data_IF_986611340084
#
_entry.id   IF_986611340084
#
_cell.length_a   1.000
_cell.length_b   1.000
_cell.length_c   1.000
_cell.angle_alpha   90.00
_cell.angle_beta   90.00
_cell.angle_gamma   90.00
#
_symmetry.space_group_name_H-M   'P 1'
#
loop_
_entity.id
_entity.type
_entity.pdbx_description
1 polymer ?
#
# COMPACT_ATOMS: atom_id res chain seq x y z
N UNK A 1 35.52 -39.14 48.42
CA UNK A 1 34.07 -39.47 47.63
C UNK A 1 32.57 -38.36 48.05
N UNK A 2 32.40 -38.44 49.26
CA UNK A 2 31.27 -37.39 50.02
C UNK A 2 31.93 -36.00 49.24
N UNK A 3 33.09 -35.38 49.11
CA UNK A 3 32.69 -34.25 49.13
C UNK A 3 33.06 -33.64 47.75
N UNK A 4 33.42 -34.67 46.51
CA UNK A 4 33.63 -34.47 45.64
C UNK A 4 31.91 -34.42 44.78
N UNK A 5 31.20 -35.22 45.83
CA UNK A 5 29.93 -35.44 45.20
C UNK A 5 28.90 -33.88 45.79
N UNK A 6 29.39 -33.28 47.17
CA UNK A 6 28.72 -32.50 47.14
C UNK A 6 29.58 -30.83 46.40
N UNK A 7 30.35 -31.24 45.96
CA UNK A 7 31.20 -30.37 44.51
C UNK A 7 30.08 -29.85 43.65
N UNK A 8 30.35 -30.96 43.12
CA UNK A 8 29.06 -31.35 41.85
C UNK A 8 27.41 -31.07 42.07
N UNK A 9 26.71 -30.82 43.55
CA UNK A 9 25.70 -30.53 43.56
C UNK A 9 25.38 -29.32 43.44
N UNK A 10 26.69 -28.59 43.80
CA UNK A 10 26.90 -27.20 44.44
C UNK A 10 26.38 -26.80 42.67
N UNK A 11 27.74 -27.14 42.05
CA UNK A 11 27.87 -26.85 40.64
C UNK A 11 26.93 -26.70 39.90
N UNK A 12 26.44 -28.05 39.75
CA UNK A 12 24.97 -28.40 39.16
C UNK A 12 23.86 -27.00 39.98
N UNK A 13 23.77 -26.81 40.90
CA UNK A 13 22.74 -25.95 41.92
C UNK A 13 22.73 -24.74 41.09
N UNK A 14 24.08 -24.71 41.14
CA UNK A 14 24.12 -23.15 40.60
C UNK A 14 24.02 -22.74 38.60
N UNK A 15 24.44 -23.68 38.05
CA UNK A 15 23.92 -23.73 37.03
C UNK A 15 22.31 -23.78 36.51
N UNK A 16 21.52 -23.84 37.30
CA UNK A 16 20.41 -23.92 36.99
C UNK A 16 19.52 -22.65 37.34
N UNK A 17 20.01 -21.96 38.09
CA UNK A 17 19.90 -20.72 38.80
C UNK A 17 20.29 -19.91 37.43
N UNK A 18 21.00 -19.51 36.62
CA UNK A 18 21.48 -18.69 35.46
C UNK A 18 20.56 -19.11 34.43
N UNK A 19 19.56 -20.34 34.54
CA UNK A 19 18.75 -20.37 33.23
C UNK A 19 17.37 -19.86 33.83
N UNK A 20 17.28 -20.05 34.71
CA UNK A 20 16.00 -19.12 35.45
C UNK A 20 15.77 -17.62 35.30
N UNK A 21 17.06 -16.96 35.07
CA UNK A 21 16.77 -15.37 35.15
C UNK A 21 16.72 -15.21 33.77
N UNK A 22 17.22 -15.69 32.32
CA UNK A 22 16.60 -15.13 31.49
C UNK A 22 15.32 -15.99 30.69
N UNK A 23 15.30 -16.95 31.08
CA UNK A 23 13.08 -17.09 30.65
C UNK A 23 12.48 -16.02 30.82
N UNK A 24 12.57 -15.68 32.10
CA UNK A 24 11.32 -14.21 32.83
C UNK A 24 11.77 -12.51 32.04
N UNK A 25 13.28 -12.38 31.76
CA UNK A 25 13.37 -11.11 31.01
C UNK A 25 13.04 -11.20 29.81
N UNK A 26 13.04 -12.66 28.80
CA UNK A 26 12.77 -12.49 27.54
C UNK A 26 11.73 -12.49 27.54
N UNK A 27 10.13 -13.55 28.50
CA UNK A 27 8.92 -13.27 28.49
C UNK A 27 8.62 -12.03 28.40
N UNK A 28 9.41 -11.02 29.37
CA UNK A 28 9.16 -9.49 29.76
C UNK A 28 9.20 -8.33 28.58
N UNK A 29 10.19 -9.05 27.67
CA UNK A 29 10.55 -8.04 26.46
C UNK A 29 9.57 -8.55 25.39
N UNK A 30 9.11 -9.62 25.81
CA UNK A 30 7.94 -10.30 24.29
C UNK A 30 6.38 -9.33 24.85
N UNK A 31 6.36 -9.30 26.35
CA UNK A 31 5.15 -8.98 26.37
C UNK A 31 5.35 -7.47 26.31
N UNK A 32 5.87 -6.98 26.68
CA UNK A 32 6.29 -4.96 25.93
C UNK A 32 6.04 -5.04 24.87
N UNK A 33 6.76 -5.26 24.22
CA UNK A 33 6.29 -5.57 22.29
C UNK A 33 5.28 -5.70 22.38
N UNK A 34 4.06 -7.31 22.47
CA UNK A 34 2.98 -6.93 22.53
C UNK A 34 1.69 -5.96 23.21
N UNK A 35 2.30 -5.47 24.04
CA UNK A 35 1.32 -4.19 24.62
C UNK A 35 2.00 -2.83 23.43
N UNK A 36 3.08 -2.49 23.05
CA UNK A 36 3.67 -1.58 21.94
C UNK A 36 2.41 -1.75 20.69
N UNK A 37 1.98 -3.37 20.22
CA UNK A 37 1.49 -3.06 19.30
C UNK A 37 0.04 -3.39 19.31
N UNK A 38 -0.81 -3.57 21.24
CA UNK A 38 -1.74 -2.77 21.30
C UNK A 38 -1.94 -1.76 20.98
N UNK A 39 -1.33 -0.66 21.50
CA UNK A 39 -1.40 1.21 21.13
C UNK A 39 -0.96 1.23 20.04
N UNK A 40 -0.99 0.31 18.73
CA UNK A 40 -0.05 0.79 17.32
C UNK A 40 0.99 1.24 17.79
N UNK A 41 1.92 1.32 18.56
CA UNK A 41 3.24 1.65 18.10
C UNK A 41 3.72 0.45 17.34
N UNK A 42 4.35 0.71 16.52
CA UNK A 42 5.19 -0.83 15.65
C UNK A 42 6.28 -0.67 15.67
N UNK A 43 7.28 0.86 15.59
CA UNK A 43 8.47 1.13 16.18
C UNK A 43 8.78 0.34 17.61
N UNK A 44 8.07 1.05 18.09
CA UNK A 44 8.67 0.20 19.94
C UNK A 44 8.02 -1.39 19.59
N UNK A 45 7.35 -2.06 19.14
CA UNK A 45 7.22 -3.56 19.18
C UNK A 45 8.16 -4.09 17.96
N UNK A 46 8.58 -3.30 17.23
CA UNK A 46 9.63 -3.78 16.67
C UNK A 46 11.32 -3.54 17.29
N UNK A 47 11.31 -3.22 18.17
CA UNK A 47 12.54 -2.73 18.74
C UNK A 47 12.44 -3.81 19.91
N UNK A 48 11.63 -3.83 20.97
CA UNK A 48 11.38 -4.80 21.50
C UNK A 48 11.39 -6.26 21.58
N UNK A 49 10.80 -6.80 20.01
CA UNK A 49 10.88 -7.99 19.47
C UNK A 49 12.29 -8.53 19.09
N UNK A 50 13.16 -7.31 18.51
CA UNK A 50 14.57 -7.32 17.84
C UNK A 50 15.38 -7.46 19.24
N UNK A 51 14.81 -7.51 20.44
CA UNK A 51 15.72 -7.48 21.64
C UNK A 51 15.39 -8.82 22.00
N UNK A 52 14.08 -9.26 21.94
CA UNK A 52 13.96 -10.84 22.05
C UNK A 52 14.61 -11.87 21.35
N UNK A 53 14.84 -11.31 19.67
CA UNK A 53 15.75 -12.07 19.29
C UNK A 53 17.47 -12.18 20.02
N UNK A 54 18.09 -11.09 20.31
CA UNK A 54 18.80 -10.92 20.72
C UNK A 54 19.12 -11.89 21.87
N UNK A 55 18.17 -11.84 22.93
CA UNK A 55 17.98 -12.66 23.96
C UNK A 55 17.82 -14.41 23.95
N UNK A 56 17.53 -14.48 22.63
CA UNK A 56 17.12 -15.83 22.43
C UNK A 56 17.16 -15.95 20.65
N UNK A 57 18.32 -16.21 20.08
CA UNK A 57 18.19 -16.06 18.82
C UNK A 57 17.44 -17.58 17.78
N UNK A 58 17.30 -18.62 18.73
CA UNK A 58 16.22 -19.67 17.93
C UNK A 58 15.00 -19.38 18.24
N UNK A 59 14.53 -18.24 18.75
CA UNK A 59 12.76 -18.06 18.73
C UNK A 59 11.85 -17.82 18.02
N UNK A 60 11.20 -18.69 17.39
CA UNK A 60 10.83 -18.35 16.18
C UNK A 60 10.01 -17.61 16.04
N UNK A 61 9.26 -17.48 17.24
CA UNK A 61 8.03 -16.31 17.70
C UNK A 61 8.58 -15.20 17.76
N UNK A 62 9.12 -14.69 18.47
CA UNK A 62 10.63 -13.52 18.26
C UNK A 62 10.67 -12.66 17.04
N UNK A 63 11.09 -13.52 16.12
CA UNK A 63 11.67 -13.54 14.77
C UNK A 63 9.96 -13.19 13.83
N UNK A 64 8.95 -14.24 14.14
CA UNK A 64 8.04 -13.77 13.27
C UNK A 64 6.85 -12.72 13.68
N UNK A 65 7.25 -12.16 14.77
CA UNK A 65 6.58 -10.68 15.23
C UNK A 65 7.69 -9.67 15.10
N UNK A 66 8.29 -9.85 14.82
CA UNK A 66 9.92 -8.87 14.38
C UNK A 66 9.56 -8.29 13.11
N UNK A 67 9.29 -9.73 12.33
CA UNK A 67 9.37 -9.86 11.29
C UNK A 67 8.29 -8.92 10.21
N UNK A 68 6.40 -9.28 11.54
CA UNK A 68 5.59 -8.83 11.14
C UNK A 68 5.10 -7.27 11.59
N UNK A 69 6.23 -6.64 12.42
CA UNK A 69 5.94 -5.40 12.59
C UNK A 69 6.68 -4.84 11.84
N UNK A 70 8.12 -5.02 10.87
CA UNK A 70 8.70 -4.85 9.98
C UNK A 70 7.71 -3.92 8.75
N UNK A 71 7.06 -5.78 8.29
CA UNK A 71 5.87 -5.25 7.41
C UNK A 71 4.80 -4.31 7.32
N UNK A 72 4.36 -4.29 8.94
CA UNK A 72 3.85 -2.70 9.59
C UNK A 72 4.23 -1.74 8.72
N UNK A 73 5.52 -1.67 9.19
CA UNK A 73 6.18 -0.20 9.41
C UNK A 73 6.47 0.08 7.68
N UNK A 74 7.03 -0.79 7.34
CA UNK A 74 7.75 -0.52 5.69
C UNK A 74 6.10 -0.25 5.00
N UNK A 75 5.14 -1.65 4.89
CA UNK A 75 4.17 -0.94 4.48
C UNK A 75 3.34 0.22 4.79
N UNK A 76 3.26 0.85 6.10
CA UNK A 76 3.24 2.57 5.98
C UNK A 76 4.02 3.50 5.62
N UNK A 77 4.55 3.33 5.39
CA UNK A 77 5.99 4.18 4.74
C UNK A 77 5.67 4.09 3.44
N UNK A 78 5.49 3.32 2.66
CA UNK A 78 4.89 3.22 1.34
C UNK A 78 3.81 3.57 0.76
N UNK A 79 2.87 3.64 1.92
CA UNK A 79 1.42 4.11 1.89
C UNK A 79 1.54 5.48 1.84
N UNK A 80 2.59 6.53 2.71
CA UNK A 80 2.57 7.83 2.55
C UNK A 80 3.24 7.92 1.39
N UNK A 81 4.20 7.42 1.15
CA UNK A 81 4.80 7.55 -0.28
C UNK A 81 3.86 7.25 -1.80
N UNK A 82 2.24 6.71 -1.71
CA UNK A 82 1.76 6.33 -2.76
C UNK A 82 1.75 5.05 -3.24
N UNK A 83 2.74 4.57 -2.51
CA UNK A 83 3.07 3.12 -3.54
C UNK A 83 2.12 2.06 -3.26
N UNK A 84 0.74 2.00 -3.33
CA UNK A 84 -0.48 1.37 -2.80
C UNK A 84 0.13 -0.25 -3.02
N UNK A 85 0.29 -0.52 -4.14
CA UNK A 85 0.58 -1.51 -4.97
C UNK A 85 1.71 -2.75 -3.53
N UNK A 86 2.71 -2.25 -3.93
CA UNK A 86 3.88 -2.22 -2.71
C UNK A 86 3.65 -1.99 -1.11
N UNK A 87 3.04 -1.41 -0.76
CA UNK A 87 1.99 -1.52 0.71
C UNK A 87 1.11 -2.24 0.94
N UNK A 88 0.77 -3.06 -0.09
CA UNK A 88 -0.46 -3.96 -0.16
C UNK A 88 0.27 -5.31 -0.12
N UNK A 89 1.60 -5.32 -0.73
CA UNK A 89 2.06 -7.03 -0.38
C UNK A 89 2.86 -6.65 0.46
N UNK A 90 3.21 -5.73 1.12
CA UNK A 90 3.65 -5.85 2.66
C UNK A 90 2.92 -6.59 4.03
N UNK A 91 1.89 -5.91 3.46
CA UNK A 91 0.79 -6.39 4.64
C UNK A 91 0.09 -7.87 4.31
N UNK A 92 -0.08 -8.07 3.02
CA UNK A 92 -0.24 -9.55 2.63
C UNK A 92 0.52 -10.36 3.47
N UNK A 93 2.05 -10.00 3.04
CA UNK A 93 3.22 -11.03 3.64
C UNK A 93 3.19 -11.29 5.14
N UNK A 94 2.68 -9.73 5.70
CA UNK A 94 2.46 -10.50 7.26
C UNK A 94 1.39 -11.92 7.22
N UNK A 95 0.53 -12.22 6.67
CA UNK A 95 -0.01 -13.03 7.27
C UNK A 95 0.15 -14.15 6.65
N UNK A 96 1.35 -14.47 5.82
CA UNK A 96 2.32 -15.82 5.50
C UNK A 96 3.17 -15.95 6.45
N UNK A 97 3.34 -15.14 7.42
CA UNK A 97 4.29 -15.62 8.81
C UNK A 97 3.51 -16.26 9.85
N UNK A 98 3.93 -17.00 10.10
CA UNK A 98 3.70 -17.84 11.10
C UNK A 98 3.93 -17.47 12.92
N UNK A 99 2.70 -17.18 13.45
CA UNK A 99 2.54 -16.52 14.67
C UNK A 99 2.00 -17.00 15.73
N UNK A 100 1.67 -17.33 16.98
CA UNK A 100 0.98 -17.21 17.80
C UNK A 100 0.18 -16.09 18.04
N UNK A 101 0.65 -14.89 18.33
CA UNK A 101 0.27 -13.87 18.57
C UNK A 101 -0.77 -13.07 17.28
N UNK A 102 -1.87 -13.31 17.44
CA UNK A 102 -3.04 -13.16 16.07
C UNK A 102 -2.81 -11.45 15.80
N UNK A 103 -2.57 -10.47 16.56
CA UNK A 103 -3.33 -9.42 16.42
C UNK A 103 -2.61 -8.38 15.31
N UNK A 104 -1.07 -8.98 15.25
CA UNK A 104 -0.82 -7.96 14.22
C UNK A 104 -1.12 -8.87 12.69
N UNK A 105 -1.73 -9.46 12.57
CA UNK A 105 -2.10 -10.46 11.26
C UNK A 105 -3.27 -9.71 10.82
N UNK A 106 -4.18 -9.70 12.35
CA UNK A 106 -5.42 -9.33 12.16
C UNK A 106 -5.48 -7.30 11.45
N UNK A 107 -4.77 -6.76 11.70
CA UNK A 107 -4.32 -5.56 11.26
C UNK A 107 -3.77 -5.73 9.71
N UNK A 108 -3.14 -6.44 9.53
CA UNK A 108 -2.01 -6.82 8.31
C UNK A 108 -3.26 -7.23 6.96
N UNK A 109 -4.15 -7.96 7.53
CA UNK A 109 -5.68 -7.97 6.57
C UNK A 109 -6.32 -6.70 6.75
N UNK A 110 -6.37 -5.57 7.87
CA UNK A 110 -7.22 -4.76 7.54
C UNK A 110 -6.73 -3.50 6.47
N UNK A 111 -5.55 -2.94 6.80
CA UNK A 111 -4.52 -2.39 6.26
C UNK A 111 -4.65 -2.85 4.31
N UNK A 112 -4.40 -4.26 4.17
CA UNK A 112 -4.64 -4.77 3.02
C UNK A 112 -5.49 -4.83 1.89
N UNK A 113 -6.93 -5.05 2.96
CA UNK A 113 -7.90 -4.68 2.63
C UNK A 113 -8.15 -3.02 2.31
N UNK A 114 -7.80 -2.01 3.05
CA UNK A 114 -7.65 -0.66 2.96
C UNK A 114 -7.00 -0.55 1.66
N UNK A 115 -5.61 -1.20 1.38
CA UNK A 115 -5.09 -1.02 0.23
C UNK A 115 -5.43 -1.46 -1.76
N UNK A 116 -6.30 -2.73 -0.84
CA UNK A 116 -7.34 -2.84 -2.01
C UNK A 116 -8.19 -1.98 -2.69
N UNK A 117 -8.93 -1.40 -1.78
CA UNK A 117 -9.86 -0.20 -1.82
C UNK A 117 -9.30 1.03 -2.81
N UNK A 118 -8.08 1.43 -2.50
CA UNK A 118 -7.69 2.60 -2.58
C UNK A 118 -6.51 2.32 -4.63
N UNK A 119 -6.26 0.94 -4.56
CA UNK A 119 -6.16 0.79 -5.41
C UNK A 119 -7.14 0.64 -6.53
N UNK A 120 -8.76 0.09 -6.24
CA UNK A 120 -9.67 0.17 -6.75
C UNK A 120 -9.92 1.65 -7.46
N UNK A 121 -9.86 2.54 -6.55
CA UNK A 121 -10.05 4.33 -6.60
C UNK A 121 -9.35 4.31 -8.13
N UNK A 122 -7.87 4.32 -8.00
CA UNK A 122 -6.99 4.03 -8.93
C UNK A 122 -7.36 3.48 -10.02
N UNK A 123 -7.56 2.69 -10.30
CA UNK A 123 -7.89 1.77 -11.63
C UNK A 123 -9.41 2.51 -12.12
N UNK A 124 -10.61 2.76 -11.22
CA UNK A 124 -12.17 3.42 -11.54
C UNK A 124 -11.08 5.37 -12.07
N UNK A 125 -10.59 5.97 -11.53
CA UNK A 125 -9.87 7.53 -11.92
C UNK A 125 -9.06 7.26 -13.00
N UNK A 126 -8.33 6.38 -13.67
CA UNK A 126 -7.28 5.88 -14.74
C UNK A 126 -8.36 5.50 -16.16
N UNK A 127 -9.54 4.63 -15.56
CA UNK A 127 -10.73 4.88 -16.75
C UNK A 127 -11.47 5.87 -17.47
N UNK A 128 -11.66 6.57 -15.86
CA UNK A 128 -12.38 8.00 -16.09
C UNK A 128 -11.54 8.34 -17.27
N UNK A 129 -10.21 9.52 -16.84
CA UNK A 129 -8.83 9.64 -17.66
C UNK A 129 -9.13 9.17 -19.17
N UNK A 130 -9.17 8.26 -19.48
CA UNK A 130 -9.43 7.57 -21.00
C UNK A 130 -10.46 7.83 -21.54
N UNK A 131 -11.71 7.85 -20.91
CA UNK A 131 -12.95 8.49 -21.62
C UNK A 131 -12.62 10.12 -21.60
N UNK A 132 -12.37 10.69 -20.59
CA UNK A 132 -11.85 12.09 -20.97
C UNK A 132 -11.08 12.32 -22.19
N UNK A 133 -10.37 11.72 -22.31
CA UNK A 133 -9.33 12.01 -23.33
C UNK A 133 -10.09 11.46 -25.04
N UNK A 134 -10.95 10.20 -24.91
CA UNK A 134 -11.33 10.11 -25.60
C UNK A 134 -12.35 11.01 -26.71
N UNK A 135 -13.16 11.54 -25.31
CA UNK A 135 -13.96 12.84 -25.63
C UNK A 135 -13.23 14.52 -26.19
N UNK A 136 -12.14 14.47 -25.59
CA UNK A 136 -11.85 15.69 -26.02
C UNK A 136 -11.30 15.64 -27.42
N UNK A 137 -10.75 14.25 -27.63
CA UNK A 137 -10.51 13.57 -29.05
C UNK A 137 -11.66 13.79 -30.05
N UNK A 138 -12.79 13.19 -29.90
CA UNK A 138 -13.92 13.69 -30.64
C UNK A 138 -14.57 15.08 -30.89
N UNK A 139 -14.27 16.31 -29.58
CA UNK A 139 -14.79 17.78 -29.60
C UNK A 139 -13.78 18.20 -30.53
N UNK A 140 -12.55 17.27 -30.72
CA UNK A 140 -10.92 18.14 -31.63
C UNK A 140 -11.50 17.89 -32.90
N UNK A 141 -11.92 16.63 -33.16
CA UNK A 141 -12.34 16.01 -34.75
C UNK A 141 -13.55 16.58 -34.68
N UNK A 142 -14.51 16.99 -34.49
CA UNK A 142 -15.60 17.92 -34.53
C UNK A 142 -15.82 19.22 -34.90
N UNK A 143 -14.37 19.79 -34.24
CA UNK A 143 -13.96 21.70 -34.46
C UNK A 143 -13.06 21.30 -35.83
N UNK A 144 -12.46 20.18 -36.24
CA UNK A 144 -11.63 20.00 -37.28
C UNK A 144 -12.51 19.83 -38.78
N UNK A 145 -13.68 19.14 -38.88
CA UNK A 145 -15.05 18.92 -39.51
C UNK A 145 -15.51 20.41 -39.60
N UNK A 146 -15.40 20.74 -38.84
CA UNK A 146 -16.51 22.55 -38.52
C UNK A 146 -15.58 23.51 -39.53
N UNK A 147 -14.32 23.41 -39.21
CA UNK A 147 -13.25 24.15 -40.04
C UNK A 147 -13.26 23.86 -41.67
N UNK A 148 -12.97 22.83 -42.21
CA UNK A 148 -12.79 21.97 -42.83
C UNK A 148 -13.66 22.41 -43.87
N UNK A 149 -15.85 22.24 -43.23
CA UNK A 149 -16.67 22.09 -43.89
C UNK A 149 -16.80 23.96 -44.32
N UNK A 150 -15.78 24.70 -44.00
CA UNK A 150 -15.91 26.27 -44.89
C UNK A 150 -17.42 26.30 -45.12
N UNK A 151 -18.04 26.52 -44.32
CA UNK A 151 -19.56 26.98 -45.35
C UNK A 151 -20.00 28.13 -46.07
N UNK A 152 -18.83 29.03 -46.35
CA UNK A 152 -18.92 30.32 -47.02
C UNK A 152 -18.61 30.34 -48.63
N UNK A 153 -18.09 29.07 -49.09
CA UNK A 153 -17.22 29.35 -50.41
C UNK A 153 -18.55 28.32 -51.29
N UNK A 154 -19.18 27.32 -51.08
CA UNK A 154 -20.47 27.07 -51.63
C UNK A 154 -21.75 27.94 -51.44
N UNK A 155 -21.88 28.57 -50.28
CA UNK A 155 -22.84 29.50 -50.36
C UNK A 155 -22.69 30.90 -50.67
N UNK A 156 -21.33 31.23 -50.43
CA UNK A 156 -20.98 32.63 -51.39
C UNK A 156 -21.41 32.22 -52.73
N UNK A 157 -21.12 31.39 -53.70
CA UNK A 157 -21.24 31.13 -55.13
C UNK A 157 -23.01 30.90 -55.62
N UNK A 158 -23.50 30.35 -54.50
CA UNK A 158 -24.69 30.28 -55.08
C UNK A 158 -25.57 31.00 -54.77
N UNK A 159 -24.85 32.45 -53.21
CA UNK A 159 -25.43 33.73 -53.62
C UNK A 159 -25.31 34.68 -54.34
N UNK A 160 -24.06 34.72 -55.23
CA UNK A 160 -23.43 35.29 -56.40
C UNK A 160 -24.33 35.10 -57.12
N UNK A 161 -24.70 33.76 -57.83
CA UNK A 161 -26.11 33.40 -58.43
C UNK A 161 -27.17 34.19 -58.35
N UNK A 162 -27.51 34.12 -57.23
CA UNK A 162 -28.80 34.77 -57.17
C UNK A 162 -28.90 36.07 -57.21
N UNK A 163 -27.68 36.85 -56.79
CA UNK A 163 -27.79 38.08 -57.40
C UNK A 163 -27.82 38.70 -58.16
N UNK A 164 -26.90 38.23 -59.68
CA UNK A 164 -26.95 38.14 -60.76
C UNK A 164 -27.87 38.12 -61.21
N UNK A 165 -28.69 37.25 -61.34
CA UNK A 165 -30.12 36.89 -61.42
C UNK A 165 -31.44 38.14 -61.31
N UNK A 166 -31.06 38.41 -60.10
CA UNK A 166 -32.00 39.40 -59.53
C UNK A 166 -31.78 41.04 -60.12
N UNK A 167 -30.30 41.10 -60.30
CA UNK A 167 -30.07 42.34 -61.63
C UNK A 167 -30.23 42.05 -62.91
N UNK A 168 -30.46 41.01 -63.58
CA UNK A 168 -30.68 40.61 -64.50
C UNK A 168 -32.21 40.72 -64.88
N UNK A 169 -32.80 40.29 -64.40
CA UNK A 169 -34.68 40.33 -64.13
C UNK A 169 -34.81 41.79 -64.14
N UNK A 170 -34.31 43.09 -63.24
CA UNK A 170 -34.17 44.14 -62.72
C UNK A 170 -34.72 45.21 -64.07
N UNK A 171 -33.08 44.94 -65.03
CA UNK A 171 -32.87 45.45 -65.98
C UNK A 171 -33.55 45.37 -67.23
N UNK A 172 -34.21 44.22 -67.76
CA UNK A 172 -34.74 43.74 -68.31
C UNK A 172 -36.17 44.10 -68.83
N UNK A 173 -36.98 45.21 -67.66
CA UNK A 173 -38.16 46.20 -68.00
C UNK A 173 -37.96 47.31 -67.96
#
# INVERSE_FOLDING_TARGET
MKKILLLLIIIIGILILIVGCTEKHFNQIMNEGKIAVERGDYETAKEKFNLATFEKRDNKEAKALLNQASNVIEGKQLESEGYFKEAKNMYDNINNIDSQYNKIKIEGKHLSLNMSKELEKEDESREFLKELKRCALDVKNLLADLEANNLNEHINKDLENIVDNIEYYSNTK
#
